data_IF_035235686232
#
_entry.id   IF_035235686232
#
_cell.length_a   1.000
_cell.length_b   1.000
_cell.length_c   1.000
_cell.angle_alpha   90.00
_cell.angle_beta   90.00
_cell.angle_gamma   90.00
#
_symmetry.space_group_name_H-M   'P 1'
#
loop_
_entity.id
_entity.type
_entity.pdbx_description
1 polymer ?
#
# COMPACT_ATOMS: atom_id res chain seq x y z
N UNK A 1 11.07 -12.69 10.75
CA UNK A 1 11.16 -12.28 9.14
C UNK A 1 12.53 -12.33 8.94
N UNK A 2 13.37 -12.94 7.68
CA UNK A 2 14.36 -12.75 8.09
C UNK A 2 15.00 -11.01 7.90
N UNK A 3 15.86 -10.70 8.33
CA UNK A 3 16.39 -8.85 8.63
C UNK A 3 15.85 -8.69 6.72
N UNK A 4 16.71 -9.47 6.09
CA UNK A 4 17.15 -8.99 5.07
C UNK A 4 16.19 -9.06 3.60
N UNK A 5 15.19 -9.28 4.20
CA UNK A 5 13.76 -9.70 3.02
C UNK A 5 12.89 -8.24 3.29
N UNK A 6 13.13 -7.85 4.76
CA UNK A 6 12.03 -6.72 5.34
C UNK A 6 12.82 -5.49 4.50
N UNK A 7 14.44 -5.11 4.34
CA UNK A 7 15.52 -4.39 3.67
C UNK A 7 15.16 -4.19 2.46
N UNK A 8 15.03 -5.43 1.98
CA UNK A 8 14.44 -5.86 0.64
C UNK A 8 13.49 -5.03 -0.06
N UNK A 9 12.03 -5.21 0.68
CA UNK A 9 11.27 -4.36 1.05
C UNK A 9 11.00 -2.51 0.75
N UNK A 10 11.94 -2.43 2.07
CA UNK A 10 11.85 -1.40 2.52
C UNK A 10 12.94 -0.32 1.06
N UNK A 11 14.03 -1.00 0.70
CA UNK A 11 14.37 -0.28 -0.75
C UNK A 11 13.62 -0.51 -1.53
N UNK A 12 12.88 -1.06 -2.28
CA UNK A 12 11.59 -1.27 -3.48
C UNK A 12 10.84 0.13 -3.08
N UNK A 13 10.19 -0.21 -1.68
CA UNK A 13 9.35 1.06 -1.31
C UNK A 13 9.67 2.45 -1.53
N UNK A 14 11.29 2.88 -0.81
CA UNK A 14 12.17 4.08 -1.53
C UNK A 14 12.17 3.90 -3.13
N UNK A 15 12.53 2.74 -3.48
CA UNK A 15 12.56 3.45 -5.14
C UNK A 15 11.62 3.61 -6.05
N UNK A 16 10.14 2.90 -5.21
CA UNK A 16 9.11 3.35 -6.03
C UNK A 16 8.76 4.95 -5.88
N UNK A 17 8.88 5.55 -4.21
CA UNK A 17 8.84 6.81 -4.52
C UNK A 17 9.67 7.60 -4.74
N UNK A 18 11.16 7.71 -5.32
CA UNK A 18 12.16 8.41 -6.10
C UNK A 18 11.52 8.40 -7.69
N UNK A 19 11.25 6.88 -8.44
CA UNK A 19 10.89 6.86 -9.90
C UNK A 19 9.45 7.00 -10.10
N UNK A 20 8.20 7.49 -8.99
CA UNK A 20 7.02 8.03 -9.56
C UNK A 20 7.21 8.70 -8.99
N UNK A 21 7.96 9.89 -8.11
CA UNK A 21 7.79 10.84 -7.63
C UNK A 21 6.48 11.00 -6.81
N UNK A 22 6.28 10.04 -5.91
CA UNK A 22 5.08 9.87 -4.96
C UNK A 22 5.67 10.14 -3.46
N UNK A 23 5.38 9.93 -2.23
CA UNK A 23 5.13 9.83 -1.25
C UNK A 23 4.18 8.78 -0.50
N UNK A 24 4.57 7.45 -0.29
CA UNK A 24 4.15 6.38 0.43
C UNK A 24 3.78 6.55 2.17
N UNK A 25 2.66 6.68 2.28
CA UNK A 25 1.74 6.82 3.49
C UNK A 25 1.86 5.77 4.45
N UNK A 26 1.96 4.43 3.73
CA UNK A 26 1.26 3.12 4.57
C UNK A 26 1.71 2.23 3.72
N UNK A 27 2.32 1.41 4.47
CA UNK A 27 2.92 -0.55 4.05
C UNK A 27 2.21 -1.40 4.53
N UNK A 28 2.22 -2.38 3.98
CA UNK A 28 1.84 -3.47 4.76
C UNK A 28 2.15 -5.00 3.97
N UNK A 29 2.45 -5.64 5.03
CA UNK A 29 1.75 -7.31 4.01
C UNK A 29 0.25 -7.76 4.04
N UNK A 30 0.06 -8.13 2.62
CA UNK A 30 -1.69 -8.61 2.26
C UNK A 30 -1.60 -10.31 2.38
N UNK A 31 -2.53 -10.57 2.10
CA UNK A 31 -2.73 -11.93 1.75
C UNK A 31 -2.34 -13.23 3.19
N UNK A 32 -1.59 -14.89 2.60
CA UNK A 32 -1.67 -15.78 3.58
C UNK A 32 -0.39 -15.08 4.67
N UNK A 33 0.70 -14.33 4.40
CA UNK A 33 1.74 -14.42 5.28
C UNK A 33 0.80 -13.53 6.22
N UNK A 34 -0.11 -12.53 6.02
CA UNK A 34 -0.23 -11.46 6.88
C UNK A 34 -1.62 -12.14 8.27
N UNK A 35 -1.96 -13.82 7.99
CA UNK A 35 -3.21 -13.85 8.43
C UNK A 35 -2.75 -15.39 8.79
N UNK A 36 -1.25 -15.98 8.56
CA UNK A 36 -0.58 -16.89 9.50
C UNK A 36 -0.76 -18.52 8.44
N UNK A 37 -1.28 -18.19 7.16
CA UNK A 37 -1.50 -19.25 5.96
C UNK A 37 -0.34 -19.94 5.20
N UNK A 38 0.87 -18.97 5.44
CA UNK A 38 1.89 -18.76 4.54
C UNK A 38 2.56 -20.36 4.49
N UNK A 39 2.60 -21.31 3.55
CA UNK A 39 3.76 -21.68 3.06
C UNK A 39 5.24 -20.83 2.51
N UNK A 40 5.66 -21.79 2.72
CA UNK A 40 7.36 -22.17 2.81
C UNK A 40 7.82 -21.51 1.14
N UNK A 41 6.84 -21.26 0.20
CA UNK A 41 6.71 -20.79 -1.32
C UNK A 41 6.05 -19.94 -1.40
N UNK A 42 5.30 -19.15 -0.07
CA UNK A 42 4.46 -17.83 -0.13
C UNK A 42 5.23 -16.51 -0.51
N UNK A 43 4.57 -16.16 -1.78
CA UNK A 43 5.12 -14.90 -2.09
C UNK A 43 4.74 -14.07 -0.84
N UNK A 44 5.29 -12.56 -1.09
CA UNK A 44 5.43 -11.53 -0.27
C UNK A 44 4.32 -10.69 -0.84
N UNK A 45 3.29 -10.22 -0.57
CA UNK A 45 2.21 -9.27 -1.30
C UNK A 45 2.52 -8.44 0.04
N UNK A 46 2.90 -7.05 -0.74
CA UNK A 46 3.21 -5.78 -0.71
C UNK A 46 2.10 -5.05 -1.02
N UNK A 47 1.29 -4.38 -0.12
CA UNK A 47 0.58 -3.20 -0.76
C UNK A 47 0.28 -2.05 -0.01
N UNK A 48 0.51 -1.31 -0.26
CA UNK A 48 0.72 0.28 0.08
C UNK A 48 -0.46 1.58 -0.39
N UNK A 49 -0.34 2.83 0.34
CA UNK A 49 -1.02 4.23 -0.14
C UNK A 49 0.33 4.58 -0.16
N UNK A 50 -0.19 5.73 -1.16
CA UNK A 50 0.59 6.86 -1.75
C UNK A 50 0.30 8.10 -1.99
N UNK A 51 0.82 9.16 -2.20
CA UNK A 51 0.13 9.98 -2.18
C UNK A 51 1.06 10.98 -3.72
N UNK A 52 0.32 11.50 -4.59
CA UNK A 52 0.82 12.34 -5.78
C UNK A 52 1.72 13.77 -5.13
N UNK A 53 2.46 14.20 -5.92
CA UNK A 53 2.05 15.96 -5.80
C UNK A 53 1.10 16.69 -5.97
N UNK A 54 1.01 17.66 -5.20
CA UNK A 54 -0.63 18.79 -5.51
C UNK A 54 -0.62 19.14 -7.50
N UNK A 55 0.20 19.17 -7.65
CA UNK A 55 0.17 19.66 -9.50
C UNK A 55 -0.33 18.36 -9.98
N UNK A 56 -0.43 17.20 -9.97
CA UNK A 56 -0.65 16.12 -10.39
C UNK A 56 -2.64 15.68 -9.94
N UNK A 57 -2.85 16.38 -8.72
CA UNK A 57 -4.49 16.40 -8.44
C UNK A 57 -5.40 17.64 -9.17
N UNK A 58 -4.14 18.84 -9.13
CA UNK A 58 -5.07 19.96 -10.01
C UNK A 58 -5.08 19.72 -11.19
N UNK A 59 -4.58 19.08 -11.93
CA UNK A 59 -4.52 18.79 -13.81
C UNK A 59 -6.24 18.56 -13.75
N UNK A 60 -6.35 19.23 -15.00
CA UNK A 60 -8.03 18.97 -15.90
C UNK A 60 -8.46 17.21 -16.82
N UNK A 61 -6.88 16.88 -16.69
CA UNK A 61 -7.24 15.19 -17.07
C UNK A 61 -7.14 14.55 -15.84
N UNK A 62 -7.21 14.73 -14.50
CA UNK A 62 -7.40 13.98 -13.60
C UNK A 62 -8.23 12.62 -13.73
N UNK A 63 -9.11 12.55 -14.26
CA UNK A 63 -9.71 11.27 -13.92
C UNK A 63 -9.14 10.19 -15.33
N UNK A 64 -8.40 10.94 -16.30
CA UNK A 64 -7.72 9.90 -17.07
C UNK A 64 -6.42 9.38 -16.26
N UNK A 65 -5.74 10.08 -15.65
CA UNK A 65 -4.73 9.47 -14.84
C UNK A 65 -4.72 8.26 -14.35
N UNK A 66 -3.68 6.92 -14.06
CA UNK A 66 -3.48 5.92 -13.80
C UNK A 66 -3.22 6.32 -12.22
N UNK A 67 -3.97 5.43 -11.03
CA UNK A 67 -4.54 5.90 -10.10
C UNK A 67 -3.88 4.36 -9.22
N UNK A 68 -3.07 3.19 -9.72
CA UNK A 68 -2.65 1.98 -9.09
C UNK A 68 -1.00 2.46 -10.25
N UNK A 69 -0.23 1.94 -9.09
CA UNK A 69 1.07 1.79 -9.15
C UNK A 69 1.24 0.30 -8.91
N UNK A 70 1.59 -0.84 -9.93
CA UNK A 70 1.97 -2.36 -9.92
C UNK A 70 3.44 -2.42 -10.70
N UNK A 71 4.51 -3.23 -10.16
CA UNK A 71 5.65 -3.71 -10.27
C UNK A 71 5.48 -5.55 -10.86
N UNK A 72 5.95 -5.61 -11.17
CA UNK A 72 6.44 -6.91 -11.89
C UNK A 72 6.82 -7.62 -10.38
N UNK A 73 6.64 -9.00 -10.33
CA UNK A 73 6.95 -9.72 -9.53
C UNK A 73 8.63 -10.19 -9.85
N UNK A 74 9.36 -10.04 -8.90
CA UNK A 74 10.58 -10.07 -8.71
C UNK A 74 10.93 -11.19 -7.25
N UNK A 75 11.52 -11.84 -7.75
CA UNK A 75 11.91 -12.93 -6.58
C UNK A 75 10.95 -13.05 -5.50
N UNK A 76 9.37 -13.14 -5.53
CA UNK A 76 8.16 -13.28 -4.82
C UNK A 76 7.80 -12.15 -4.28
N UNK A 77 8.45 -11.22 -4.45
CA UNK A 77 8.19 -10.17 -4.35
C UNK A 77 6.99 -9.72 -5.27
N UNK A 78 5.74 -9.13 -4.32
CA UNK A 78 4.97 -8.29 -5.42
C UNK A 78 4.11 -7.33 -4.59
N UNK A 79 4.38 -6.54 -5.28
CA UNK A 79 4.29 -4.88 -4.58
C UNK A 79 3.35 -3.67 -5.54
N UNK A 80 2.27 -3.87 -5.26
CA UNK A 80 1.04 -3.27 -5.45
C UNK A 80 0.37 -1.95 -4.74
N UNK A 81 -0.02 -0.78 -5.67
CA UNK A 81 -0.11 0.44 -4.33
C UNK A 81 -1.37 1.44 -5.23
N UNK A 82 -2.19 1.89 -4.06
CA UNK A 82 -3.30 2.69 -4.63
C UNK A 82 -3.10 4.49 -4.55
N UNK A 83 -3.51 4.83 -4.76
CA UNK A 83 -3.45 6.26 -4.86
C UNK A 83 -4.18 6.73 -3.51
N UNK A 84 -4.13 7.59 -3.04
CA UNK A 84 -5.29 7.96 -1.45
C UNK A 84 -6.33 8.38 -2.32
N UNK A 85 -6.62 9.20 -2.79
CA UNK A 85 -7.84 9.40 -3.57
C UNK A 85 -8.86 7.99 -3.54
N UNK A 86 -7.86 7.32 -4.21
CA UNK A 86 -8.87 5.51 -4.71
C UNK A 86 -9.20 4.98 -3.78
N UNK A 87 -8.05 5.22 -2.38
CA UNK A 87 -8.07 4.36 -1.40
C UNK A 87 -9.16 5.14 -0.65
N UNK A 88 -9.76 6.36 -0.27
CA UNK A 88 -10.64 6.89 -0.21
C UNK A 88 -11.78 6.42 -0.88
N UNK A 89 -12.07 6.52 -1.63
CA UNK A 89 -13.18 6.41 -2.61
C UNK A 89 -13.61 4.81 -1.89
N UNK A 90 -12.61 3.60 -1.96
CA UNK A 90 -12.89 2.61 -2.06
C UNK A 90 -13.66 2.26 -0.24
N UNK A 91 -12.66 3.49 0.45
CA UNK A 91 -13.05 3.41 1.92
C UNK A 91 -14.14 3.47 1.78
N UNK A 92 -15.08 4.30 1.10
CA UNK A 92 -16.41 5.01 2.01
C UNK A 92 -17.07 3.44 1.32
N UNK A 93 -16.78 2.58 0.44
CA UNK A 93 -17.88 1.74 0.15
C UNK A 93 -17.17 0.60 0.60
N UNK A 94 -16.73 0.39 2.33
CA UNK A 94 -16.11 -1.03 2.73
C UNK A 94 -15.53 -2.06 1.87
N UNK A 95 -14.70 -1.17 1.02
CA UNK A 95 -14.04 -2.39 0.09
C UNK A 95 -13.18 -3.30 0.96
N UNK A 96 -13.57 -4.55 1.16
CA UNK A 96 -12.47 -5.85 1.65
C UNK A 96 -11.41 -5.88 1.61
N UNK A 97 -10.41 -5.47 0.48
CA UNK A 97 -9.38 -5.57 0.24
C UNK A 97 -8.74 -4.33 1.11
N UNK A 98 -9.00 -3.02 0.66
CA UNK A 98 -8.68 -2.28 1.67
C UNK A 98 -9.06 -2.10 3.25
N UNK A 99 -9.86 -2.37 3.79
CA UNK A 99 -9.93 -2.99 4.97
C UNK A 99 -9.06 -4.02 5.88
N UNK A 100 -8.69 -5.07 4.56
CA UNK A 100 -7.84 -6.33 4.82
C UNK A 100 -6.40 -5.69 5.37
N UNK A 101 -5.82 -4.35 4.00
CA UNK A 101 -4.66 -3.60 4.38
C UNK A 101 -4.50 -3.06 5.75
N UNK A 102 -5.76 -2.31 6.11
CA UNK A 102 -5.67 -1.76 6.96
C UNK A 102 -5.32 -2.32 8.65
N UNK A 103 -6.28 -3.47 8.51
CA UNK A 103 -6.07 -4.39 9.41
C UNK A 103 -4.99 -5.10 9.03
N UNK A 104 -3.93 -5.55 8.64
CA UNK A 104 -2.69 -6.01 9.02
C UNK A 104 -2.12 -6.05 10.25
N UNK A 105 -1.60 -7.74 10.34
CA UNK A 105 -0.65 -7.46 11.29
C UNK A 105 0.79 -6.86 11.38
N UNK A 106 1.38 -6.88 9.92
CA UNK A 106 2.48 -6.48 9.69
C UNK A 106 2.70 -5.86 8.61
N UNK A 107 3.32 -4.25 9.35
CA UNK A 107 3.56 -2.98 8.38
C UNK A 107 4.54 -2.71 8.57
N UNK A 108 4.99 -2.26 7.29
CA UNK A 108 6.07 -2.13 6.68
C UNK A 108 6.55 -0.54 6.83
N UNK A 109 5.81 0.08 6.09
CA UNK A 109 5.83 1.44 6.51
C UNK A 109 4.60 2.03 6.77
N UNK A 110 4.75 3.45 7.94
CA UNK A 110 3.57 4.08 8.56
C UNK A 110 4.44 6.01 9.13
N UNK A 111 5.04 6.51 8.29
CA UNK A 111 5.56 7.64 7.92
C UNK A 111 4.22 9.10 8.61
N UNK A 112 2.96 8.46 8.19
CA UNK A 112 2.25 9.66 8.29
C UNK A 112 1.17 8.78 9.12
N UNK A 113 -0.25 9.86 9.88
CA UNK A 113 -1.00 8.63 10.67
C UNK A 113 -2.30 8.39 9.41
N UNK A 114 -2.37 8.66 8.40
CA UNK A 114 -3.34 8.40 7.52
C UNK A 114 -3.68 7.29 7.37
N UNK A 115 -3.28 6.08 7.78
CA UNK A 115 -3.72 4.88 7.87
C UNK A 115 -4.28 4.45 9.38
N UNK A 116 -3.94 5.07 10.49
CA UNK A 116 -4.22 5.01 11.63
C UNK A 116 -5.70 5.98 12.03
N UNK A 117 -5.88 6.99 11.45
CA UNK A 117 -6.87 7.79 11.21
C UNK A 117 -7.82 7.25 10.70
N UNK A 118 -8.02 5.79 9.57
CA UNK A 118 -8.55 5.81 8.61
C UNK A 118 -9.22 4.46 9.15
N UNK A 119 -8.64 3.67 10.30
CA UNK A 119 -8.84 2.50 11.19
C UNK A 119 -9.43 3.19 12.13
N UNK A 120 -9.35 4.41 12.87
CA UNK A 120 -10.06 5.01 13.95
C UNK A 120 -11.56 5.14 13.05
N UNK A 121 -11.86 5.63 12.03
CA UNK A 121 -13.37 5.68 11.65
C UNK A 121 -13.69 4.71 11.14
N UNK A 122 -12.59 3.74 10.51
CA UNK A 122 -13.37 2.18 10.40
C UNK A 122 -14.52 1.66 11.45
N UNK A 123 -13.52 1.58 12.87
CA UNK A 123 -14.10 0.97 13.86
C UNK A 123 -15.50 1.88 14.80
N UNK A 124 -15.88 2.87 14.12
CA UNK A 124 -16.75 3.77 14.85
C UNK A 124 -18.37 3.63 13.56
N UNK A 125 -17.91 2.65 12.54
CA UNK A 125 -19.17 2.45 11.26
C UNK A 125 -19.98 1.07 11.91
#
# INVERSE_FOLDING_TARGET
MSTEMEQRIQASLSEIEATEGVKILFACESGSRAWGFASQDSDYDVRFLYLHPPEWYLSINLEAKRDVIERPIVDELDVNGWDLRKALKLFRKSNPPLLEWLGSPIVYREPAQTAAKMRKLADRV
#
